data_IF_379613884151
#
_entry.id   IF_379613884151
#
_cell.length_a   1.000
_cell.length_b   1.000
_cell.length_c   1.000
_cell.angle_alpha   90.00
_cell.angle_beta   90.00
_cell.angle_gamma   90.00
#
_symmetry.space_group_name_H-M   'P 1'
#
loop_
_entity.id
_entity.type
_entity.pdbx_description
1 polymer ?
#
# COMPACT_ATOMS: atom_id res chain seq x y z
N UNK A 1 73.87 1.51 81.18
CA UNK A 1 72.78 0.92 79.81
C UNK A 1 71.13 1.06 80.86
N UNK A 2 70.99 2.17 79.85
CA UNK A 2 69.55 1.56 80.53
C UNK A 2 68.41 1.14 78.91
N UNK A 3 67.48 0.20 79.42
CA UNK A 3 66.50 -0.07 77.97
C UNK A 3 65.54 0.82 78.26
N UNK A 4 64.86 1.03 76.94
CA UNK A 4 63.47 1.36 76.57
C UNK A 4 62.34 0.69 76.83
N UNK A 5 61.42 1.50 77.32
CA UNK A 5 60.12 0.26 77.02
C UNK A 5 59.46 0.05 76.45
N UNK A 6 59.12 -0.69 75.69
CA UNK A 6 58.14 -1.10 74.38
C UNK A 6 56.79 -0.25 74.34
N UNK A 7 56.43 0.30 73.18
CA UNK A 7 54.87 0.93 73.35
C UNK A 7 53.57 -0.36 73.29
N UNK A 8 52.52 -0.12 73.76
CA UNK A 8 51.35 -0.74 74.01
C UNK A 8 51.07 -1.22 72.29
N UNK A 9 50.83 -2.48 71.84
CA UNK A 9 49.72 -2.97 70.84
C UNK A 9 48.52 -2.89 70.84
N UNK A 10 48.41 -1.58 69.84
CA UNK A 10 46.45 -1.57 69.63
C UNK A 10 45.70 -2.61 69.25
N UNK A 11 44.90 -3.45 69.80
CA UNK A 11 44.28 -4.19 68.94
C UNK A 11 43.28 -3.98 68.01
N UNK A 12 43.44 -3.83 66.04
CA UNK A 12 42.32 -3.22 65.73
C UNK A 12 41.38 -3.93 65.41
N UNK A 13 39.94 -3.63 65.88
CA UNK A 13 39.10 -4.76 65.63
C UNK A 13 38.88 -4.29 64.25
N UNK A 14 38.86 -4.98 62.63
CA UNK A 14 38.04 -4.96 61.67
C UNK A 14 36.42 -5.38 61.83
N UNK A 15 35.43 -4.26 61.73
CA UNK A 15 34.40 -4.22 61.33
C UNK A 15 34.24 -4.52 59.72
N UNK A 16 33.84 -5.85 59.60
CA UNK A 16 33.20 -5.67 57.62
C UNK A 16 32.05 -5.72 58.15
N UNK A 17 31.70 -4.44 57.34
CA UNK A 17 30.48 -4.25 56.75
C UNK A 17 30.38 -5.08 55.52
N UNK A 18 29.18 -6.11 55.86
CA UNK A 18 29.06 -7.03 54.42
C UNK A 18 27.91 -6.43 53.83
N UNK A 19 28.67 -5.56 52.73
CA UNK A 19 27.40 -4.76 51.89
C UNK A 19 26.39 -6.08 50.87
N UNK A 20 25.57 -5.98 51.49
CA UNK A 20 24.43 -7.42 50.22
C UNK A 20 24.26 -6.22 49.30
N UNK A 21 24.86 -6.15 47.90
CA UNK A 21 23.80 -5.77 46.78
C UNK A 21 22.96 -6.16 46.83
N UNK A 22 21.80 -6.03 46.93
CA UNK A 22 20.50 -6.32 46.50
C UNK A 22 20.50 -6.20 44.63
N UNK A 23 20.74 -7.18 43.76
CA UNK A 23 21.13 -7.25 42.43
C UNK A 23 19.25 -7.59 42.23
N UNK A 24 18.59 -6.48 41.81
CA UNK A 24 16.88 -6.52 41.29
C UNK A 24 17.50 -6.67 39.76
N UNK A 25 16.60 -8.24 39.44
CA UNK A 25 17.07 -8.23 37.88
C UNK A 25 16.31 -7.35 36.95
N UNK A 26 16.86 -6.63 36.42
CA UNK A 26 15.98 -5.97 35.38
C UNK A 26 15.12 -6.70 34.33
N UNK A 27 14.24 -6.56 34.44
CA UNK A 27 13.40 -7.78 33.70
C UNK A 27 13.54 -6.57 32.38
N UNK A 28 14.39 -7.33 31.08
CA UNK A 28 14.19 -7.30 29.91
C UNK A 28 12.76 -6.88 29.57
N UNK A 29 12.18 -6.17 29.58
CA UNK A 29 10.90 -6.34 28.73
C UNK A 29 10.78 -6.69 27.34
N UNK A 30 10.75 -8.02 27.07
CA UNK A 30 10.91 -8.74 25.84
C UNK A 30 9.71 -7.72 25.33
N UNK A 31 10.04 -6.77 24.64
CA UNK A 31 9.22 -5.63 23.27
C UNK A 31 8.62 -7.32 22.81
N UNK A 32 7.23 -7.64 23.13
CA UNK A 32 6.83 -8.50 22.21
C UNK A 32 6.43 -8.13 20.63
N UNK A 33 7.21 -9.43 19.60
CA UNK A 33 7.19 -8.48 18.36
C UNK A 33 5.84 -8.27 18.19
N UNK A 34 5.52 -7.25 17.35
CA UNK A 34 4.21 -7.07 16.93
C UNK A 34 3.81 -8.27 15.99
N UNK A 35 2.39 -8.44 16.01
CA UNK A 35 1.53 -9.66 15.24
C UNK A 35 0.66 -8.79 14.61
N UNK A 36 0.82 -8.57 13.08
CA UNK A 36 -0.40 -8.38 11.87
C UNK A 36 -1.99 -9.09 12.79
N UNK A 37 -2.37 -8.40 13.04
CA UNK A 37 -4.01 -8.93 13.51
C UNK A 37 -4.91 -8.84 12.09
N UNK A 38 -4.36 -8.80 11.00
CA UNK A 38 -5.27 -9.13 10.13
C UNK A 38 -5.54 -10.30 9.58
N UNK A 39 -7.00 -10.43 9.12
CA UNK A 39 -7.61 -12.37 8.92
C UNK A 39 -6.67 -12.79 7.92
N UNK A 40 -6.03 -12.51 6.75
CA UNK A 40 -5.13 -12.99 5.94
C UNK A 40 -4.57 -14.02 6.00
N UNK A 41 -4.13 -14.95 4.80
CA UNK A 41 -2.98 -16.10 5.28
C UNK A 41 -2.28 -15.72 4.07
N UNK A 42 -0.70 -15.48 4.53
CA UNK A 42 -0.08 -15.07 3.61
C UNK A 42 0.85 -16.44 3.24
N UNK A 43 1.00 -16.16 1.76
CA UNK A 43 2.04 -17.58 1.13
C UNK A 43 3.01 -16.98 -0.07
N UNK A 44 3.88 -17.99 -0.37
CA UNK A 44 4.98 -17.50 -1.16
C UNK A 44 4.45 -17.56 -2.68
N UNK A 45 4.55 -17.64 -3.33
CA UNK A 45 4.43 -18.10 -4.92
C UNK A 45 5.34 -17.93 -5.64
N UNK A 46 5.82 -18.87 -6.27
CA UNK A 46 6.76 -18.81 -7.44
C UNK A 46 6.39 -18.07 -9.01
N UNK A 47 6.62 -17.25 -9.63
CA UNK A 47 6.24 -16.28 -10.42
C UNK A 47 7.62 -16.54 -12.31
N UNK A 48 8.25 -17.68 -11.45
CA UNK A 48 9.73 -17.91 -12.57
C UNK A 48 10.84 -18.14 -11.89
N UNK A 49 11.99 -17.93 -12.74
CA UNK A 49 13.16 -18.47 -12.03
C UNK A 49 13.61 -17.64 -10.74
N UNK A 50 13.42 -17.89 -9.70
CA UNK A 50 14.01 -17.46 -8.85
C UNK A 50 13.10 -15.86 -7.88
N UNK A 51 12.25 -15.68 -8.45
CA UNK A 51 11.25 -14.51 -8.08
C UNK A 51 9.89 -15.86 -7.36
N UNK A 52 9.68 -15.37 -6.11
CA UNK A 52 8.40 -15.44 -5.39
C UNK A 52 7.81 -14.37 -4.85
N UNK A 53 6.71 -14.79 -5.18
CA UNK A 53 5.43 -13.20 -4.93
C UNK A 53 4.84 -13.26 -3.32
N UNK A 54 4.72 -12.62 -2.64
CA UNK A 54 3.58 -12.93 -1.58
C UNK A 54 2.37 -12.77 -2.57
N UNK A 55 1.36 -13.37 -1.51
CA UNK A 55 0.12 -13.50 -1.86
C UNK A 55 -0.88 -14.05 -0.21
N UNK A 56 -1.67 -12.66 -0.63
CA UNK A 56 -2.43 -12.76 0.84
C UNK A 56 -3.92 -13.22 0.55
N UNK A 57 -4.17 -14.37 0.96
CA UNK A 57 -5.44 -14.90 0.80
C UNK A 57 -6.52 -14.57 2.18
N UNK A 58 -7.80 -13.91 1.92
CA UNK A 58 -8.32 -13.23 3.36
C UNK A 58 -9.99 -14.19 3.55
N UNK A 59 -9.68 -15.12 2.38
CA UNK A 59 -11.08 -16.20 2.09
C UNK A 59 -11.89 -15.79 1.83
N UNK A 60 -13.35 -16.40 1.88
CA UNK A 60 -14.67 -15.87 1.43
C UNK A 60 -14.88 -17.19 0.34
N UNK A 61 -16.09 -17.04 -0.09
CA UNK A 61 -16.72 -18.36 -1.02
C UNK A 61 -17.15 -17.50 -2.45
N UNK A 62 -17.13 -18.02 -3.94
CA UNK A 62 -17.68 -17.63 -4.61
C UNK A 62 -16.83 -17.41 -5.55
N UNK A 63 -16.59 -16.47 -6.51
CA UNK A 63 -15.55 -16.25 -8.16
C UNK A 63 -14.25 -15.66 -6.97
N UNK A 64 -12.96 -16.25 -7.61
CA UNK A 64 -11.96 -15.60 -7.21
C UNK A 64 -11.96 -13.84 -7.48
N UNK A 65 -10.90 -13.01 -6.12
CA UNK A 65 -11.40 -11.84 -6.71
C UNK A 65 -9.54 -11.37 -6.24
N UNK A 66 -9.07 -10.86 -7.48
CA UNK A 66 -7.58 -10.21 -7.26
C UNK A 66 -7.35 -8.86 -6.86
N UNK A 67 -7.00 -8.72 -5.82
CA UNK A 67 -6.59 -6.96 -5.38
C UNK A 67 -4.80 -6.65 -5.80
N UNK A 68 -4.54 -5.91 -6.63
CA UNK A 68 -3.25 -5.03 -7.13
C UNK A 68 -2.90 -4.03 -6.41
N UNK A 69 -1.83 -3.73 -5.54
CA UNK A 69 -1.43 -2.47 -4.97
C UNK A 69 -0.82 -1.51 -6.11
N UNK A 70 -1.00 -0.25 -5.43
CA UNK A 70 -0.30 1.14 -6.34
C UNK A 70 1.31 0.63 -5.89
N UNK A 71 1.77 1.86 -6.32
CA UNK A 71 2.89 2.19 -6.41
C UNK A 71 3.57 2.45 -5.13
N UNK A 72 4.41 1.72 -4.50
CA UNK A 72 5.40 2.14 -3.48
C UNK A 72 4.39 1.29 -2.16
N UNK A 73 3.17 0.67 -2.37
CA UNK A 73 1.84 -0.11 -1.46
C UNK A 73 2.50 -1.50 -1.86
N UNK A 74 2.21 -2.59 -0.76
CA UNK A 74 1.83 -3.79 -0.93
C UNK A 74 0.66 -4.38 -0.67
N UNK A 75 0.11 -5.81 -1.02
CA UNK A 75 -1.38 -5.91 -0.26
C UNK A 75 -1.77 -6.13 0.36
N UNK A 76 -0.84 -5.69 1.60
CA UNK A 76 -1.33 -5.13 2.81
C UNK A 76 -2.31 -3.97 3.26
N UNK A 77 -1.68 -3.25 2.08
CA UNK A 77 -3.07 -2.00 1.94
C UNK A 77 -4.40 -2.22 1.89
N UNK A 78 -5.12 -3.26 1.44
CA UNK A 78 -6.21 -3.75 1.71
C UNK A 78 -6.73 -4.35 2.93
N UNK A 79 -5.86 -4.68 4.11
CA UNK A 79 -6.20 -5.30 4.79
C UNK A 79 -7.43 -5.39 5.79
N UNK A 80 -7.91 -3.69 5.78
CA UNK A 80 -9.33 -3.22 6.29
C UNK A 80 -10.07 -3.48 5.15
N UNK A 81 -10.07 -3.65 3.80
CA UNK A 81 -11.30 -3.39 2.64
C UNK A 81 -11.41 -4.68 1.92
N UNK A 82 -10.68 -5.62 1.92
CA UNK A 82 -10.58 -6.79 1.08
C UNK A 82 -11.56 -7.95 2.34
N UNK A 83 -11.46 -7.66 3.54
CA UNK A 83 -12.58 -8.40 4.40
C UNK A 83 -13.99 -8.15 3.62
N UNK A 84 -14.17 -7.13 3.53
CA UNK A 84 -16.14 -6.79 3.33
C UNK A 84 -16.14 -6.90 2.02
N UNK A 85 -15.24 -7.90 1.50
CA UNK A 85 -15.43 -8.29 -0.53
C UNK A 85 -15.74 -10.02 0.34
N UNK A 86 -15.54 -10.68 1.49
CA UNK A 86 -15.45 -12.08 1.41
C UNK A 86 -16.56 -12.40 1.70
N UNK A 87 -17.94 -12.11 1.68
CA UNK A 87 -19.37 -12.66 1.48
C UNK A 87 -19.65 -12.23 0.11
N UNK A 88 -19.09 -12.28 -0.97
CA UNK A 88 -19.22 -12.20 -2.60
C UNK A 88 -17.78 -13.03 -3.36
N UNK A 89 -16.95 -12.77 -2.69
CA UNK A 89 -15.38 -13.68 -3.55
C UNK A 89 -14.87 -14.34 -2.47
N UNK A 90 -14.00 -14.84 -3.05
CA UNK A 90 -12.93 -15.78 -2.63
C UNK A 90 -11.72 -14.22 -2.88
N UNK A 91 -11.36 -13.76 -1.92
CA UNK A 91 -10.52 -12.28 -2.37
C UNK A 91 -8.69 -12.82 -2.01
N UNK A 92 -7.95 -12.72 -2.80
CA UNK A 92 -6.45 -12.38 -3.04
C UNK A 92 -5.64 -11.35 -3.04
N UNK A 93 -4.82 -11.18 -2.65
CA UNK A 93 -4.04 -10.11 -2.42
C UNK A 93 -2.81 -10.38 -3.54
N UNK A 94 -1.86 -9.84 -4.27
CA UNK A 94 -0.69 -9.84 -4.65
C UNK A 94 0.45 -8.55 -4.15
N UNK A 95 1.46 -8.97 -3.36
CA UNK A 95 2.13 -8.04 -3.46
C UNK A 95 3.30 -7.91 -4.63
N UNK A 96 3.96 -6.88 -5.58
CA UNK A 96 4.55 -6.81 -6.99
C UNK A 96 5.47 -7.56 -6.72
N UNK A 97 6.38 -7.82 -7.10
CA UNK A 97 8.05 -7.48 -7.22
C UNK A 97 8.47 -6.69 -7.22
N UNK A 98 9.57 -7.00 -5.95
CA UNK A 98 10.39 -6.00 -5.80
C UNK A 98 9.74 -4.97 -4.39
N UNK A 99 8.37 -5.24 -3.97
CA UNK A 99 7.71 -4.38 -2.79
C UNK A 99 7.70 -5.29 -1.85
N UNK A 100 8.02 -5.47 -0.64
CA UNK A 100 7.42 -6.05 1.08
C UNK A 100 8.41 -7.36 0.63
N UNK A 101 7.81 -7.94 0.95
CA UNK A 101 8.37 -9.36 0.99
C UNK A 101 8.97 -10.44 -0.05
N UNK A 102 8.28 -9.59 -1.05
CA UNK A 102 8.08 -10.27 -2.54
C UNK A 102 9.49 -10.42 -3.43
N UNK A 103 9.61 -11.10 -3.64
CA UNK A 103 11.54 -11.40 -4.79
C UNK A 103 11.34 -10.37 -5.28
N UNK A 104 12.76 -9.99 -5.50
CA UNK A 104 12.88 -9.39 -6.69
C UNK A 104 13.85 -10.02 -7.94
N UNK A 105 13.94 -9.85 -9.37
CA UNK A 105 14.35 -9.77 -10.29
C UNK A 105 14.17 -8.64 -11.49
N UNK A 106 15.58 -8.68 -12.38
CA UNK A 106 14.96 -7.44 -13.48
C UNK A 106 14.31 -7.61 -14.37
N UNK A 107 13.41 -6.81 -14.50
CA UNK A 107 12.42 -6.56 -15.79
C UNK A 107 12.72 -7.30 -17.24
N UNK A 108 12.11 -8.42 -18.25
CA UNK A 108 12.25 -8.92 -18.96
C UNK A 108 12.01 -8.67 -20.19
N UNK A 109 10.97 -8.02 -19.93
CA UNK A 109 9.52 -7.38 -21.12
C UNK A 109 8.89 -6.55 -20.41
N UNK A 110 9.57 -5.15 -20.08
CA UNK A 110 9.19 -4.23 -19.94
C UNK A 110 7.35 -4.46 -18.51
N UNK A 111 6.55 -3.84 -18.45
CA UNK A 111 5.40 -3.69 -17.77
C UNK A 111 4.72 -4.80 -17.96
N UNK A 112 4.91 -5.38 -19.06
CA UNK A 112 3.95 -6.98 -19.16
C UNK A 112 4.90 -7.64 -18.25
N UNK A 113 5.84 -7.63 -17.84
CA UNK A 113 6.24 -8.86 -16.75
C UNK A 113 5.59 -8.99 -15.61
N UNK A 114 5.14 -7.73 -15.14
CA UNK A 114 3.88 -7.67 -13.93
C UNK A 114 2.13 -8.26 -14.55
N UNK A 115 2.51 -8.26 -15.59
CA UNK A 115 0.80 -9.03 -16.03
C UNK A 115 1.11 -10.19 -15.87
N UNK A 116 2.28 -10.70 -16.29
CA UNK A 116 2.79 -11.77 -16.62
C UNK A 116 2.85 -12.68 -15.22
N UNK A 117 3.47 -12.04 -14.26
CA UNK A 117 3.38 -12.47 -12.97
C UNK A 117 1.83 -12.71 -12.28
N UNK A 118 0.99 -11.45 -12.39
CA UNK A 118 -0.26 -11.67 -12.30
C UNK A 118 -0.83 -13.46 -13.09
N UNK A 119 -0.70 -13.32 -14.11
CA UNK A 119 -1.12 -14.68 -14.84
C UNK A 119 -0.50 -15.90 -14.28
N UNK A 120 0.60 -15.76 -13.69
CA UNK A 120 1.33 -17.13 -13.32
C UNK A 120 1.15 -17.42 -11.61
N UNK A 121 0.92 -16.38 -11.16
CA UNK A 121 -0.17 -16.49 -9.60
C UNK A 121 -1.65 -17.26 -10.00
N UNK A 122 -2.12 -16.62 -10.58
CA UNK A 122 -3.89 -17.54 -11.48
C UNK A 122 -3.81 -18.83 -12.04
N UNK A 123 -2.38 -18.87 -12.39
CA UNK A 123 -2.36 -20.36 -13.11
C UNK A 123 -1.78 -21.58 -11.73
N UNK A 124 -1.03 -20.78 -10.41
CA UNK A 124 -0.43 -21.38 -9.69
C UNK A 124 -1.59 -21.75 -8.74
N UNK A 125 -2.70 -20.87 -8.28
CA UNK A 125 -3.68 -20.85 -7.79
C UNK A 125 -5.06 -21.75 -8.21
N UNK A 126 -4.62 -21.77 -9.78
CA UNK A 126 -5.67 -22.27 -10.37
C UNK A 126 -7.14 -21.48 -10.15
N UNK A 127 -7.12 -20.38 -10.16
CA UNK A 127 -8.08 -19.02 -10.33
C UNK A 127 -8.82 -19.35 -11.81
N UNK A 128 -10.29 -19.67 -11.98
CA UNK A 128 -10.91 -19.92 -12.90
C UNK A 128 -11.57 -18.17 -13.27
N UNK A 129 -11.07 -17.94 -14.30
CA UNK A 129 -12.26 -16.22 -14.45
C UNK A 129 -12.53 -15.12 -13.70
N UNK A 130 -11.06 -14.78 -12.64
CA UNK A 130 -11.18 -14.07 -11.51
C UNK A 130 -11.62 -12.73 -11.91
N UNK A 131 -12.14 -11.94 -11.17
CA UNK A 131 -11.91 -10.49 -11.13
C UNK A 131 -10.94 -9.97 -10.63
N UNK A 132 -9.88 -8.97 -11.58
CA UNK A 132 -8.92 -8.24 -10.99
C UNK A 132 -9.11 -6.36 -10.69
N UNK A 133 -8.80 -6.28 -9.78
CA UNK A 133 -9.09 -5.05 -9.22
C UNK A 133 -8.04 -4.40 -8.67
N UNK A 134 -7.16 -3.36 -9.32
CA UNK A 134 -5.88 -2.98 -9.28
C UNK A 134 -6.52 -0.87 -8.88
N UNK A 135 -5.18 -0.78 -7.93
CA UNK A 135 -5.51 0.82 -7.42
C UNK A 135 -4.24 1.07 -8.24
N UNK A 136 -4.10 2.36 -8.96
CA UNK A 136 -3.05 3.53 -9.35
C UNK A 136 -2.51 2.62 -10.33
N UNK A 137 -0.68 2.61 -10.24
CA UNK A 137 0.02 1.73 -11.31
C UNK A 137 -0.63 0.29 -11.15
N UNK A 138 -1.70 -0.21 -10.42
CA UNK A 138 -2.24 -1.88 -10.80
C UNK A 138 -3.01 -1.74 -11.84
N UNK A 139 -3.57 -0.73 -12.37
CA UNK A 139 -3.79 -0.63 -13.83
C UNK A 139 -3.24 -1.01 -15.27
N UNK A 140 -1.77 -1.04 -14.70
CA UNK A 140 -1.03 -1.56 -15.56
C UNK A 140 -1.12 -3.40 -15.56
N UNK A 141 -0.98 -3.40 -14.79
CA UNK A 141 -1.16 -5.10 -14.48
C UNK A 141 -2.71 -5.32 -15.05
N UNK A 142 -3.89 -4.92 -14.72
CA UNK A 142 -4.59 -5.04 -15.15
C UNK A 142 -4.97 -4.43 -16.64
N UNK A 143 -4.58 -3.51 -17.80
CA UNK A 143 -4.82 -3.48 -18.87
C UNK A 143 -3.73 -4.68 -19.30
N UNK A 144 -2.38 -4.84 -19.20
CA UNK A 144 -1.78 -5.76 -19.87
C UNK A 144 -2.43 -7.40 -19.71
N UNK A 145 -3.05 -7.71 -18.67
CA UNK A 145 -4.15 -9.31 -18.80
C UNK A 145 -4.81 -9.13 -19.69
N UNK A 146 -5.67 -8.28 -19.51
CA UNK A 146 -7.36 -7.67 -19.95
C UNK A 146 -7.10 -7.62 -21.81
N UNK A 147 -5.98 -6.76 -21.80
CA UNK A 147 -5.82 -6.69 -23.56
C UNK A 147 -5.08 -7.64 -23.86
N UNK A 148 -3.99 -8.67 -23.31
CA UNK A 148 -3.29 -9.65 -23.83
C UNK A 148 -4.16 -10.71 -23.90
N UNK A 149 -4.46 -10.96 -22.59
CA UNK A 149 -5.73 -12.43 -21.99
C UNK A 149 -6.92 -12.21 -21.92
N UNK A 150 -7.76 -11.07 -22.65
CA UNK A 150 -9.27 -11.24 -22.16
C UNK A 150 -9.76 -12.26 -21.68
N UNK A 151 -9.97 -13.30 -22.32
CA UNK A 151 -10.28 -14.60 -21.96
C UNK A 151 -10.49 -15.61 -20.58
N UNK A 152 -9.25 -14.70 -20.00
CA UNK A 152 -8.14 -14.90 -18.60
C UNK A 152 -9.33 -14.83 -17.41
N UNK A 153 -10.16 -13.57 -17.56
CA UNK A 153 -10.35 -12.65 -15.89
C UNK A 153 -11.82 -12.69 -17.11
N UNK A 154 -13.18 -12.35 -15.66
CA UNK A 154 -14.14 -11.74 -15.95
C UNK A 154 -14.52 -10.14 -16.22
N UNK A 155 -13.25 -9.62 -15.11
CA UNK A 155 -13.99 -8.53 -15.13
C UNK A 155 -12.23 -7.39 -14.50
N UNK A 156 -12.37 -6.54 -14.85
CA UNK A 156 -11.60 -5.47 -14.31
C UNK A 156 -11.96 -4.70 -13.54
N UNK A 157 -11.61 -3.77 -12.77
CA UNK A 157 -12.03 -2.92 -11.56
C UNK A 157 -10.71 -1.55 -11.51
N UNK A 158 -10.60 -0.70 -11.67
CA UNK A 158 -9.62 0.41 -11.65
C UNK A 158 -10.24 1.37 -11.08
N UNK A 159 -9.11 1.41 -9.33
CA UNK A 159 -9.59 1.94 -8.33
C UNK A 159 -8.34 3.28 -8.33
N UNK A 160 -9.13 4.55 -8.94
CA UNK A 160 -7.92 5.64 -9.17
C UNK A 160 -6.97 5.07 -10.15
N UNK A 161 -7.31 4.25 -11.12
CA UNK A 161 -6.15 3.63 -11.85
C UNK A 161 -6.22 3.96 -13.23
N UNK A 162 -6.85 5.08 -13.61
CA UNK A 162 -7.31 5.31 -15.02
C UNK A 162 -6.19 5.52 -15.94
N UNK A 163 -5.88 6.89 -16.06
CA UNK A 163 -4.77 7.23 -17.06
C UNK A 163 -3.59 7.72 -16.01
N UNK A 164 -2.39 7.46 -16.87
CA UNK A 164 -1.83 7.32 -18.10
C UNK A 164 -2.02 5.08 -17.82
N UNK A 165 -2.00 4.78 -16.70
CA UNK A 165 -1.34 3.47 -16.13
C UNK A 165 -2.33 2.53 -17.15
N UNK A 166 -4.30 2.81 -16.81
CA UNK A 166 -4.69 1.97 -18.03
C UNK A 166 -5.10 1.79 -18.92
N UNK A 167 -5.04 2.89 -19.26
CA UNK A 167 -5.95 3.75 -20.96
C UNK A 167 -5.16 5.17 -21.25
N UNK A 168 -4.69 5.03 -22.45
CA UNK A 168 -3.25 6.09 -22.80
C UNK A 168 -3.85 6.42 -24.32
N UNK A 169 -4.72 6.93 -24.96
CA UNK A 169 -4.88 7.61 -26.45
C UNK A 169 -3.93 8.42 -26.72
N UNK A 170 -3.69 9.22 -26.40
CA UNK A 170 -2.39 10.08 -26.34
C UNK A 170 -3.38 11.38 -26.44
N UNK A 171 -4.74 11.12 -25.95
CA UNK A 171 -5.27 12.80 -26.03
C UNK A 171 -5.59 13.76 -24.87
N UNK A 172 -5.23 13.11 -23.63
CA UNK A 172 -4.95 13.79 -22.78
C UNK A 172 -3.89 14.04 -21.81
N UNK A 173 -3.14 14.93 -20.88
CA UNK A 173 -2.14 15.47 -20.60
C UNK A 173 -1.63 14.71 -19.92
N UNK A 174 -0.30 14.70 -19.80
CA UNK A 174 0.53 13.60 -18.52
C UNK A 174 0.81 14.15 -17.58
N UNK A 175 0.60 13.34 -16.33
CA UNK A 175 1.13 14.09 -14.86
C UNK A 175 2.05 14.75 -15.05
N UNK A 176 3.20 15.18 -15.87
CA UNK A 176 4.20 16.05 -16.51
C UNK A 176 3.74 17.19 -16.76
N UNK A 177 2.88 17.56 -17.23
CA UNK A 177 2.37 18.97 -17.94
C UNK A 177 1.70 19.07 -16.82
N UNK A 178 1.34 18.46 -15.56
CA UNK A 178 0.38 19.11 -14.24
C UNK A 178 1.47 19.36 -13.02
N UNK A 179 2.62 19.05 -13.21
CA UNK A 179 3.33 18.89 -11.94
C UNK A 179 4.33 19.66 -12.14
N UNK A 180 4.18 21.01 -12.86
CA UNK A 180 5.84 22.02 -12.62
C UNK A 180 5.36 22.51 -11.57
N UNK A 181 4.54 22.59 -10.86
CA UNK A 181 4.28 22.93 -9.18
C UNK A 181 4.29 22.09 -8.24
N UNK A 182 3.87 20.61 -8.86
CA UNK A 182 3.73 19.46 -7.98
C UNK A 182 2.34 19.12 -7.51
N UNK A 183 2.38 18.00 -7.06
CA UNK A 183 1.09 17.72 -6.32
C UNK A 183 1.29 18.84 -4.59
N UNK A 184 -0.19 19.36 -4.31
CA UNK A 184 0.16 19.89 -2.64
C UNK A 184 0.39 18.55 -1.71
N UNK A 185 1.25 18.78 -0.66
CA UNK A 185 1.93 17.76 0.36
C UNK A 185 1.16 18.38 1.54
N UNK A 186 0.84 17.40 2.35
CA UNK A 186 0.29 18.02 3.85
C UNK A 186 1.48 18.25 4.34
N UNK A 187 1.01 18.64 5.40
CA UNK A 187 2.29 18.84 6.90
C UNK A 187 3.18 17.94 6.94
N UNK A 188 4.34 17.62 7.04
CA UNK A 188 4.92 16.52 7.34
C UNK A 188 4.51 16.01 8.83
N UNK A 189 4.44 14.33 9.41
CA UNK A 189 4.27 14.01 10.70
C UNK A 189 5.56 14.93 11.87
N UNK A 190 5.10 15.29 12.68
CA UNK A 190 5.75 15.63 13.96
C UNK A 190 6.82 14.39 14.56
N UNK A 191 7.22 14.35 15.33
CA UNK A 191 8.25 13.53 16.27
C UNK A 191 7.35 13.21 17.43
N UNK A 192 6.22 13.69 17.07
CA UNK A 192 5.21 12.93 18.32
C UNK A 192 4.73 11.84 17.54
N UNK A 193 3.87 12.19 16.09
CA UNK A 193 3.26 10.86 15.51
C UNK A 193 4.23 9.57 14.83
N UNK A 194 5.96 10.14 14.85
CA UNK A 194 6.58 8.89 14.69
C UNK A 194 7.20 8.46 15.57
N UNK A 195 6.70 8.28 16.70
CA UNK A 195 6.94 7.70 18.08
C UNK A 195 6.72 6.77 18.22
N UNK A 196 5.44 5.96 17.25
CA UNK A 196 4.87 4.79 17.42
C UNK A 196 4.01 4.73 15.95
N UNK A 197 4.19 3.48 15.40
CA UNK A 197 2.91 3.31 14.17
C UNK A 197 1.38 3.69 14.55
N UNK A 198 1.11 3.42 15.74
CA UNK A 198 0.13 4.29 16.08
C UNK A 198 -0.28 5.80 16.12
N UNK A 199 1.09 6.12 16.35
CA UNK A 199 0.99 7.83 16.07
C UNK A 199 0.87 8.17 14.54
N UNK A 200 1.72 7.62 13.98
CA UNK A 200 1.84 7.55 12.62
C UNK A 200 0.27 7.00 12.08
N UNK A 201 -0.56 6.69 12.09
CA UNK A 201 -1.81 5.93 11.64
C UNK A 201 -2.44 7.21 12.10
N UNK A 202 -2.56 7.89 12.76
CA UNK A 202 -3.51 8.86 13.80
C UNK A 202 -3.17 10.26 12.64
N UNK A 203 -1.86 10.62 13.15
CA UNK A 203 -0.90 11.39 11.33
C UNK A 203 -1.79 11.46 10.32
N UNK A 204 -1.84 10.48 9.67
CA UNK A 204 -2.39 10.05 8.68
C UNK A 204 -3.96 10.63 8.49
N UNK A 205 -4.62 9.46 9.76
CA UNK A 205 -5.82 9.83 9.76
C UNK A 205 -6.33 11.39 10.22
N UNK A 206 -5.82 11.93 10.28
CA UNK A 206 -5.94 13.52 10.73
C UNK A 206 -5.32 14.14 9.81
N UNK A 207 -4.51 14.32 8.58
CA UNK A 207 -4.41 14.93 7.48
C UNK A 207 -5.44 14.74 6.14
N UNK A 208 -5.43 13.15 6.36
CA UNK A 208 -5.77 12.23 5.04
C UNK A 208 -7.79 12.35 5.25
N UNK A 209 -8.04 11.75 6.02
CA UNK A 209 -9.13 11.85 6.76
C UNK A 209 -9.55 10.26 7.07
N UNK A 210 -8.97 9.61 6.38
CA UNK A 210 -8.86 7.95 6.56
C UNK A 210 -7.18 7.13 6.81
N UNK A 211 -7.62 6.46 7.41
CA UNK A 211 -6.40 5.37 8.16
C UNK A 211 -5.81 4.32 7.30
N UNK A 212 -4.65 4.22 7.61
CA UNK A 212 -3.80 3.17 6.65
C UNK A 212 -3.71 1.93 7.79
N UNK A 213 -4.27 0.58 7.03
CA UNK A 213 -3.34 -0.23 7.52
C UNK A 213 -1.96 -0.24 8.40
N UNK A 214 -2.33 -0.72 9.42
CA UNK A 214 -0.56 -1.19 10.16
C UNK A 214 0.15 -1.75 9.70
N UNK A 215 -0.14 -2.89 9.39
CA UNK A 215 0.79 -4.05 8.67
C UNK A 215 1.38 -3.12 7.09
N UNK A 216 0.48 -2.66 6.55
CA UNK A 216 1.12 -1.61 5.29
C UNK A 216 2.18 -1.09 5.89
N UNK A 217 2.12 -0.05 6.63
CA UNK A 217 2.82 1.28 7.44
C UNK A 217 3.96 0.36 7.58
N UNK A 218 3.88 -0.83 8.61
CA UNK A 218 5.10 -1.87 8.77
C UNK A 218 5.91 -2.00 7.61
N UNK A 219 5.05 -2.80 6.59
CA UNK A 219 6.09 -2.62 5.45
C UNK A 219 6.82 -1.47 4.67
N UNK A 220 6.37 -0.49 4.78
CA UNK A 220 6.84 0.84 4.32
C UNK A 220 7.85 1.37 4.91
N UNK A 221 7.89 1.25 6.04
CA UNK A 221 8.86 2.15 7.34
C UNK A 221 9.25 0.95 8.25
N UNK A 222 10.98 1.54 8.38
CA UNK A 222 11.75 0.97 9.41
C UNK A 222 11.14 1.69 10.78
N UNK A 223 11.97 0.94 11.63
CA UNK A 223 11.21 1.42 13.00
C UNK A 223 12.52 1.07 14.41
N UNK A 224 13.15 1.77 15.12
CA UNK A 224 14.03 1.44 15.91
C UNK A 224 13.69 0.54 16.90
N UNK A 225 14.74 -0.29 17.48
CA UNK A 225 13.92 -1.48 18.35
C UNK A 225 13.32 -1.42 19.73
N UNK A 226 13.02 0.33 20.02
CA UNK A 226 11.99 0.95 20.89
C UNK A 226 11.31 0.81 20.24
N UNK A 227 10.66 0.84 18.76
CA UNK A 227 9.76 1.20 18.23
C UNK A 227 9.12 2.46 17.46
N UNK A 228 10.04 3.10 17.83
CA UNK A 228 10.27 4.75 16.84
C UNK A 228 9.93 4.73 15.29
N UNK A 229 9.00 5.19 14.82
CA UNK A 229 9.22 4.57 13.00
C UNK A 229 9.98 6.01 12.76
N UNK A 230 10.85 5.38 11.47
CA UNK A 230 12.24 5.85 10.92
C UNK A 230 11.65 6.08 9.24
N UNK A 231 12.55 5.94 8.53
CA UNK A 231 12.36 6.36 6.79
C UNK A 231 11.58 4.99 6.19
N UNK A 232 11.29 5.66 4.84
CA UNK A 232 10.52 5.18 3.96
C UNK A 232 11.61 4.03 3.52
N UNK A 233 11.36 2.82 3.50
CA UNK A 233 12.01 1.71 2.86
C UNK A 233 12.23 2.30 1.65
N UNK A 234 12.99 1.77 0.75
CA UNK A 234 13.66 1.47 -0.79
C UNK A 234 13.63 0.15 -1.28
N UNK A 235 12.12 0.03 -1.94
CA UNK A 235 12.26 -1.26 -2.80
C UNK A 235 12.85 -1.40 -4.24
N UNK A 236 13.80 -2.56 -4.35
CA UNK A 236 13.91 -2.87 -5.92
C UNK A 236 13.23 -1.86 -7.07
N UNK A 237 12.23 -2.96 -6.50
CA UNK A 237 10.80 -2.86 -8.01
C UNK A 237 10.37 -1.49 -7.78
N UNK A 238 10.51 0.08 -7.07
CA UNK A 238 10.25 1.17 -7.02
C UNK A 238 11.37 1.73 -8.42
N UNK A 239 12.23 1.19 -8.71
CA UNK A 239 13.15 1.95 -10.00
C UNK A 239 12.81 1.89 -10.93
N UNK A 240 12.18 0.74 -11.29
CA UNK A 240 11.71 -0.64 -12.58
C UNK A 240 9.99 -0.45 -13.00
N UNK A 241 9.78 0.62 -11.68
CA UNK A 241 8.00 0.16 -11.83
C UNK A 241 7.45 1.02 -13.23
N UNK A 242 7.97 2.47 -13.47
CA UNK A 242 7.48 3.20 -15.02
C UNK A 242 8.58 2.75 -15.50
N UNK A 243 9.33 2.23 -16.02
CA UNK A 243 10.62 1.66 -16.87
C UNK A 243 9.30 0.88 -17.62
N UNK A 244 9.33 1.67 -19.21
CA UNK A 244 8.58 0.39 -20.00
C UNK A 244 7.12 0.62 -19.89
N UNK A 245 6.48 1.43 -19.32
CA UNK A 245 5.48 1.54 -19.20
C UNK A 245 4.82 1.32 -20.60
N UNK A 246 3.55 0.77 -20.51
CA UNK A 246 2.87 0.56 -22.34
C UNK A 246 1.49 1.43 -22.17
N UNK A 247 1.29 2.00 -23.60
CA UNK A 247 -0.09 2.61 -23.32
C UNK A 247 -1.00 1.54 -24.30
N UNK A 248 -1.93 1.28 -23.58
CA UNK A 248 -3.16 0.58 -23.76
C UNK A 248 -3.89 1.26 -24.29
N UNK A 249 -4.91 0.89 -25.29
CA UNK A 249 -5.71 1.77 -26.25
C UNK A 249 -7.06 0.79 -26.80
N UNK A 250 -6.78 -0.20 -26.21
CA UNK A 250 -8.22 -1.34 -26.40
C UNK A 250 -8.22 -2.21 -25.32
N UNK A 251 -9.28 -2.08 -24.37
CA UNK A 251 -9.19 -2.87 -23.23
C UNK A 251 -11.14 -3.68 -23.94
N UNK A 252 -10.96 -5.11 -23.82
CA UNK A 252 -12.09 -5.61 -24.28
C UNK A 252 -12.36 -6.58 -23.30
N UNK A 253 -12.09 -6.63 -21.97
CA UNK A 253 -12.55 -7.31 -20.98
C UNK A 253 -14.04 -6.30 -20.03
N UNK A 254 -14.82 -6.76 -19.73
CA UNK A 254 -15.69 -5.40 -19.15
C UNK A 254 -15.53 -4.90 -17.80
N UNK A 255 -15.41 -3.50 -17.98
CA UNK A 255 -14.22 -2.68 -17.03
C UNK A 255 -15.55 -1.73 -16.31
N UNK A 256 -14.84 -1.54 -15.02
CA UNK A 256 -15.21 -0.31 -14.15
C UNK A 256 -14.12 0.75 -13.64
N UNK A 257 -14.49 2.03 -14.42
CA UNK A 257 -13.42 2.85 -13.44
C UNK A 257 -14.11 3.76 -12.56
N UNK A 258 -13.23 3.54 -11.39
CA UNK A 258 -13.50 4.63 -10.39
C UNK A 258 -12.61 5.85 -10.40
N UNK A 259 -13.18 6.68 -10.98
CA UNK A 259 -12.10 7.81 -10.61
C UNK A 259 -12.35 8.73 -9.95
N UNK A 260 -11.49 9.06 -8.50
CA UNK A 260 -11.65 10.14 -7.67
C UNK A 260 -11.33 11.87 -8.42
N UNK A 261 -11.57 12.68 -7.62
CA UNK A 261 -11.59 13.95 -7.71
C UNK A 261 -10.35 14.55 -7.46
N UNK A 262 -9.11 13.47 -7.01
CA UNK A 262 -7.90 13.67 -6.46
C UNK A 262 -7.94 14.57 -5.24
N UNK A 263 -8.98 14.53 -4.49
CA UNK A 263 -8.75 15.33 -2.78
C UNK A 263 -7.52 15.15 -2.22
N UNK A 264 -6.97 15.98 -1.87
CA UNK A 264 -5.46 15.67 -1.48
C UNK A 264 -5.62 15.76 0.38
N UNK A 265 -6.49 15.37 0.77
CA UNK A 265 -7.20 14.82 2.81
C UNK A 265 -7.88 16.11 2.91
N UNK A 266 -8.24 15.64 4.53
CA UNK A 266 -8.77 16.75 5.17
C UNK A 266 -7.99 18.05 5.08
N UNK A 267 -6.56 17.81 5.20
CA UNK A 267 -6.00 19.55 5.45
C UNK A 267 -5.70 20.04 4.83
N UNK A 268 -6.06 19.66 3.06
CA UNK A 268 -6.49 20.97 2.37
C UNK A 268 -7.40 21.15 1.88
N UNK A 269 -8.66 20.55 2.06
CA UNK A 269 -9.73 20.97 2.40
C UNK A 269 -9.96 22.65 3.02
N UNK A 270 -9.57 22.48 4.34
CA UNK A 270 -9.18 23.65 5.31
C UNK A 270 -8.88 24.62 5.04
N UNK A 271 -7.93 23.95 3.76
CA UNK A 271 -6.56 25.42 3.87
C UNK A 271 -7.55 26.65 3.20
N UNK A 272 -6.96 27.79 3.52
CA UNK A 272 -7.08 29.20 3.40
C UNK A 272 -5.98 29.50 2.28
N UNK A 273 -4.80 28.82 1.92
CA UNK A 273 -3.75 29.12 0.84
C UNK A 273 -4.41 28.76 -0.31
N UNK A 274 -4.77 30.11 -1.15
CA UNK A 274 -4.71 30.02 -2.45
C UNK A 274 -3.98 29.77 -3.66
N UNK A 275 -2.91 29.19 -3.41
CA UNK A 275 -2.32 28.48 -4.04
C UNK A 275 -2.76 26.81 -4.08
N UNK A 276 -2.98 26.44 -2.75
CA UNK A 276 -3.03 25.25 -2.70
C UNK A 276 -4.56 24.82 -3.11
N UNK A 277 -5.32 25.62 -3.05
CA UNK A 277 -6.87 25.66 -3.88
C UNK A 277 -6.96 25.82 -5.18
N UNK A 278 -6.28 26.40 -6.10
CA UNK A 278 -5.88 26.34 -7.70
C UNK A 278 -4.43 24.96 -7.73
N UNK A 279 -4.21 24.54 -7.19
CA UNK A 279 -3.61 23.01 -7.60
C UNK A 279 -4.50 22.25 -7.49
N UNK A 280 -5.31 22.05 -5.91
CA UNK A 280 -6.43 20.87 -6.11
C UNK A 280 -7.65 21.32 -7.43
N UNK A 281 -7.83 22.79 -7.63
CA UNK A 281 -8.92 22.42 -8.55
C UNK A 281 -8.33 21.98 -10.09
N UNK A 282 -7.14 22.65 -10.79
CA UNK A 282 -6.34 21.75 -11.59
C UNK A 282 -6.20 20.34 -11.65
N UNK A 283 -6.23 19.81 -10.38
CA UNK A 283 -5.98 18.20 -10.73
C UNK A 283 -7.42 17.55 -10.38
N UNK A 284 -8.44 18.21 -10.19
CA UNK A 284 -9.79 17.94 -10.69
C UNK A 284 -10.38 17.94 -12.03
N UNK A 285 -9.87 19.02 -12.40
CA UNK A 285 -10.03 19.55 -13.83
C UNK A 285 -9.55 18.27 -14.90
N UNK A 286 -7.82 17.84 -14.08
CA UNK A 286 -7.15 16.92 -15.13
C UNK A 286 -7.87 15.49 -15.17
N UNK A 287 -8.34 14.88 -13.49
CA UNK A 287 -9.21 13.61 -13.64
C UNK A 287 -10.17 13.89 -14.37
N UNK A 288 -10.82 14.88 -14.87
CA UNK A 288 -12.10 14.83 -15.43
C UNK A 288 -11.98 14.67 -16.71
N UNK A 289 -10.89 15.30 -17.24
CA UNK A 289 -10.51 14.81 -18.66
C UNK A 289 -10.26 13.39 -19.03
N UNK A 290 -9.65 12.68 -18.57
CA UNK A 290 -9.17 12.03 -17.93
C UNK A 290 -10.29 10.90 -17.79
N UNK A 291 -11.43 10.70 -17.23
CA UNK A 291 -12.37 9.95 -16.99
C UNK A 291 -13.68 10.23 -18.68
N UNK A 292 -13.10 11.44 -19.09
CA UNK A 292 -13.69 11.62 -20.32
C UNK A 292 -13.04 10.99 -21.30
N UNK A 293 -11.81 11.05 -21.44
CA UNK A 293 -10.92 10.00 -22.29
C UNK A 293 -11.42 8.86 -22.88
N UNK A 294 -11.90 7.96 -21.05
CA UNK A 294 -11.57 6.61 -20.88
C UNK A 294 -13.18 6.85 -21.75
N UNK A 295 -14.09 7.26 -20.91
CA UNK A 295 -15.71 7.38 -21.57
C UNK A 295 -15.82 7.25 -23.12
N UNK A 296 -15.03 8.20 -23.96
CA UNK A 296 -14.70 8.48 -25.41
C UNK A 296 -14.05 7.59 -25.86
N UNK A 297 -13.16 7.05 -25.49
CA UNK A 297 -11.98 5.90 -26.03
C UNK A 297 -12.52 4.43 -25.69
N UNK A 298 -13.31 3.90 -24.61
CA UNK A 298 -14.03 2.30 -24.65
C UNK A 298 -15.23 2.87 -24.20
N UNK A 299 -15.96 3.28 -24.95
CA UNK A 299 -17.45 3.15 -25.04
C UNK A 299 -18.47 1.54 -23.80
N UNK A 300 -17.50 0.74 -23.84
CA UNK A 300 -18.10 -0.58 -23.28
C UNK A 300 -17.61 -0.58 -21.41
N UNK A 301 -16.81 0.49 -20.96
CA UNK A 301 -16.63 0.69 -19.96
C UNK A 301 -17.60 1.18 -19.24
N UNK A 302 -17.47 1.10 -18.10
CA UNK A 302 -18.46 2.06 -16.89
C UNK A 302 -17.37 2.80 -15.99
N UNK A 303 -17.44 4.26 -15.98
CA UNK A 303 -16.66 4.87 -15.42
C UNK A 303 -17.86 6.00 -14.48
N UNK A 304 -17.08 6.06 -13.35
CA UNK A 304 -18.14 6.39 -12.35
C UNK A 304 -16.88 7.59 -11.42
N UNK A 305 -17.43 8.81 -11.16
CA UNK A 305 -16.71 9.50 -10.93
C UNK A 305 -16.68 9.80 -9.35
N UNK A 306 -15.80 9.68 -8.64
CA UNK A 306 -15.67 10.05 -6.87
C UNK A 306 -16.01 11.22 -6.40
N UNK A 307 -16.69 11.85 -5.72
CA UNK A 307 -16.40 12.96 -5.77
C UNK A 307 -16.06 13.39 -4.09
N UNK A 308 -15.41 14.38 -4.28
CA UNK A 308 -13.95 14.30 -2.91
C UNK A 308 -13.36 13.24 -2.56
N UNK A 309 -13.45 12.28 -3.25
CA UNK A 309 -12.51 11.21 -3.46
C UNK A 309 -10.92 11.80 -3.07
N UNK A 310 -9.70 11.01 -2.15
CA UNK A 310 -8.61 10.68 -2.66
C UNK A 310 -8.04 10.02 -3.43
N UNK A 311 -7.22 9.83 -3.71
CA UNK A 311 -6.27 8.45 -4.98
C UNK A 311 -6.54 7.06 -4.00
N UNK A 312 -6.52 7.67 -2.97
CA UNK A 312 -6.55 5.91 -2.43
C UNK A 312 -8.48 5.82 -1.63
N UNK A 313 -8.85 5.62 -3.12
CA UNK A 313 -10.70 5.50 -2.58
C UNK A 313 -11.47 4.58 -2.21
N UNK A 314 -10.49 3.71 -2.11
CA UNK A 314 -11.21 2.29 -1.56
C UNK A 314 -10.57 2.49 0.32
N UNK A 315 -10.10 3.83 0.42
CA UNK A 315 -9.82 3.91 1.98
C UNK A 315 -10.61 5.57 2.29
N UNK A 316 -10.49 6.03 1.31
CA UNK A 316 -11.40 7.47 1.67
C UNK A 316 -13.13 7.37 1.33
N UNK A 317 -13.10 6.76 0.19
CA UNK A 317 -14.79 6.38 -0.01
C UNK A 317 -14.74 5.09 -0.49
N UNK A 318 -15.10 4.20 0.82
CA UNK A 318 -15.37 3.01 0.80
C UNK A 318 -16.37 2.36 0.74
N UNK A 319 -17.35 2.99 1.58
CA UNK A 319 -18.83 2.84 0.99
C UNK A 319 -19.38 2.68 -0.40
N UNK A 320 -19.26 3.72 -1.35
CA UNK A 320 -19.48 4.13 -2.30
C UNK A 320 -18.53 2.86 -3.34
N UNK A 321 -17.60 3.05 -3.15
CA UNK A 321 -16.46 1.75 -3.96
C UNK A 321 -17.20 0.45 -3.88
N UNK A 322 -17.46 0.04 -2.65
CA UNK A 322 -18.15 -1.05 -2.08
C UNK A 322 -19.72 -1.14 -2.87
N UNK A 323 -20.21 0.01 -3.26
CA UNK A 323 -21.54 -0.36 -3.83
C UNK A 323 -21.49 -0.35 -5.58
N UNK A 324 -20.39 0.25 -5.98
CA UNK A 324 -20.52 0.29 -7.12
C UNK A 324 -19.96 -0.56 -7.86
N UNK A 325 -18.59 -1.57 -6.69
CA UNK A 325 -18.26 -3.09 -7.64
C UNK A 325 -19.37 -3.92 -7.00
N UNK A 326 -20.11 -4.15 -6.64
CA UNK A 326 -21.35 -4.80 -6.35
C UNK A 326 -22.01 -4.66 -7.54
N UNK A 327 -22.37 -3.38 -8.05
CA UNK A 327 -23.33 -3.28 -8.76
C UNK A 327 -22.78 -3.85 -10.12
N UNK A 328 -21.58 -3.40 -10.14
CA UNK A 328 -20.82 -3.55 -11.47
C UNK A 328 -21.07 -5.17 -11.98
N UNK A 329 -20.35 -5.81 -10.76
CA UNK A 329 -20.16 -7.20 -10.66
C UNK A 329 -20.67 -8.23 -10.89
N UNK A 330 -22.26 -7.92 -9.74
CA UNK A 330 -23.42 -8.43 -10.39
C UNK A 330 -23.99 -8.63 -11.56
N UNK A 331 -23.39 -8.00 -12.48
CA UNK A 331 -23.89 -8.05 -14.08
C UNK A 331 -22.99 -8.72 -15.03
N UNK A 332 -22.35 -8.69 -14.38
CA UNK A 332 -20.87 -9.81 -15.27
C UNK A 332 -20.91 -11.37 -14.44
N UNK A 333 -21.13 -12.33 -15.91
CA UNK A 333 -21.58 -13.44 -16.14
C UNK A 333 -20.10 -14.01 -15.85
#
# INVERSE_FOLDING_TARGET
MAKRPEPPRSSHVAIFALLVALVVPLRSQQSTAWKDPSSHVSQFIPVGQDVRLEVLDWGGAGRPLVLLAGGGDTAHVFDDFAPKLTSDFHVYGITRRGFGESGFAPLTSGSDTFGDDVLAILDALKLESPVLVGHSIGGQELSSVGTRYPNRVAALVYLDAAYPYAFDNGKVPTFKEISEDGFPQPPPPTDADLATFDGLRQYYTRVLGFTYPEAELRQKRSATPEGRVEAMRSFPGGRVLTAGMKQYVEIRTPALFLVSSQSPGRWAQTSTDPKIREQIAGLSAFTERQAKAIEDGLPSARVVRLLGANHYVFLSNEDDVLREMRAFLGRVR
#
